data_IF_678406721528
#
_entry.id   IF_678406721528
#
_cell.length_a   1.000
_cell.length_b   1.000
_cell.length_c   1.000
_cell.angle_alpha   90.00
_cell.angle_beta   90.00
_cell.angle_gamma   90.00
#
_symmetry.space_group_name_H-M   'P 1'
#
loop_
_entity.id
_entity.type
_entity.pdbx_description
1 polymer ?
#
# COMPACT_ATOMS: atom_id res chain seq x y z
N UNK A 1 -21.12 -28.91 13.80
CA UNK A 1 -21.87 -28.35 14.96
C UNK A 1 -21.61 -29.19 16.25
N UNK A 2 -20.19 -28.58 16.96
CA UNK A 2 -19.39 -29.06 18.17
C UNK A 2 -19.72 -27.56 19.04
N UNK A 3 -21.32 -28.45 19.50
CA UNK A 3 -21.73 -27.01 20.93
C UNK A 3 -20.97 -28.20 21.68
N UNK A 4 -19.83 -28.12 22.01
CA UNK A 4 -19.08 -28.23 23.89
C UNK A 4 -19.53 -27.24 24.20
N UNK A 5 -20.79 -27.22 25.38
CA UNK A 5 -20.34 -26.97 26.95
C UNK A 5 -19.47 -26.81 27.31
N UNK A 6 -19.27 -25.92 28.29
CA UNK A 6 -17.90 -25.68 28.93
C UNK A 6 -18.05 -26.55 30.02
N UNK A 7 -16.97 -27.70 29.95
CA UNK A 7 -16.90 -28.15 30.69
C UNK A 7 -16.64 -27.54 32.52
N UNK A 8 -17.60 -28.33 33.46
CA UNK A 8 -16.95 -27.77 34.91
C UNK A 8 -16.44 -28.68 35.23
N UNK A 9 -15.02 -28.17 35.83
CA UNK A 9 -14.17 -28.56 36.51
C UNK A 9 -14.75 -28.14 37.72
N UNK A 10 -15.44 -29.49 38.42
CA UNK A 10 -15.57 -29.64 39.67
C UNK A 10 -14.61 -30.02 40.79
N UNK A 11 -13.36 -29.03 41.46
CA UNK A 11 -12.40 -29.82 41.99
C UNK A 11 -12.94 -29.51 43.02
N UNK A 12 -13.01 -30.52 43.92
CA UNK A 12 -13.32 -30.36 45.20
C UNK A 12 -11.80 -30.73 46.29
N UNK A 13 -11.67 -29.50 46.54
CA UNK A 13 -10.72 -29.40 47.69
C UNK A 13 -11.39 -29.91 49.45
N UNK A 14 -10.07 -31.03 49.46
CA UNK A 14 -10.64 -31.97 50.64
C UNK A 14 -9.35 -31.27 52.04
N UNK A 15 -9.96 -30.38 52.85
CA UNK A 15 -9.14 -29.91 53.96
C UNK A 15 -9.29 -30.95 54.87
N UNK A 16 -8.32 -31.88 55.73
CA UNK A 16 -7.77 -32.46 56.51
C UNK A 16 -7.98 -31.79 57.80
N UNK A 17 -8.73 -30.95 58.09
CA UNK A 17 -9.03 -30.44 59.72
C UNK A 17 -10.54 -31.10 60.45
N UNK A 18 -10.01 -31.47 61.57
CA UNK A 18 -11.62 -31.37 62.64
C UNK A 18 -12.86 -31.46 62.23
N UNK A 19 -12.73 -30.45 61.58
CA UNK A 19 -13.96 -29.93 61.47
C UNK A 19 -14.36 -30.12 60.00
N UNK A 20 -15.92 -29.70 59.41
CA UNK A 20 -16.92 -30.48 58.30
C UNK A 20 -16.03 -30.05 56.90
N UNK A 21 -16.09 -31.07 55.96
CA UNK A 21 -15.68 -30.80 54.28
C UNK A 21 -16.09 -29.01 53.98
N UNK A 22 -15.11 -28.81 53.10
CA UNK A 22 -16.36 -27.30 52.59
C UNK A 22 -15.99 -27.63 51.13
N UNK A 23 -16.96 -27.91 50.66
CA UNK A 23 -16.46 -27.73 49.19
C UNK A 23 -17.23 -26.55 48.50
N UNK A 24 -15.95 -26.66 47.78
CA UNK A 24 -16.13 -24.84 46.90
C UNK A 24 -16.36 -25.48 45.27
N UNK A 25 -17.36 -24.98 44.60
CA UNK A 25 -17.42 -24.87 43.02
C UNK A 25 -17.03 -23.49 42.80
N UNK A 26 -15.73 -24.22 42.23
CA UNK A 26 -14.99 -23.23 40.96
C UNK A 26 -15.28 -23.36 39.61
N UNK A 27 -16.18 -22.39 39.07
CA UNK A 27 -16.43 -22.01 38.08
C UNK A 27 -15.34 -21.45 37.02
N UNK A 28 -14.90 -22.43 36.02
CA UNK A 28 -14.26 -22.22 35.31
C UNK A 28 -15.02 -21.20 33.75
N UNK A 29 -14.93 -20.15 33.44
CA UNK A 29 -15.49 -19.35 32.19
C UNK A 29 -13.95 -19.28 31.29
N UNK A 30 -13.71 -20.36 30.05
CA UNK A 30 -13.63 -20.20 29.32
C UNK A 30 -13.54 -18.43 28.14
N UNK A 31 -12.97 -17.77 28.68
CA UNK A 31 -12.95 -16.48 27.66
C UNK A 31 -12.60 -17.00 26.01
N UNK A 32 -13.55 -17.17 25.25
CA UNK A 32 -12.92 -16.87 24.15
C UNK A 32 -12.49 -15.60 23.11
N UNK A 33 -11.64 -15.96 23.11
CA UNK A 33 -10.86 -14.96 22.39
C UNK A 33 -11.14 -15.18 20.78
N UNK A 34 -11.46 -13.71 20.40
CA UNK A 34 -11.61 -13.43 18.79
C UNK A 34 -10.71 -12.20 18.14
N UNK A 35 -9.79 -12.79 17.05
CA UNK A 35 -8.94 -11.40 16.42
C UNK A 35 -9.17 -10.26 16.27
N UNK A 36 -9.09 -9.59 16.30
CA UNK A 36 -9.44 -8.36 15.41
C UNK A 36 -9.67 -8.06 14.20
N UNK A 37 -10.56 -6.98 13.68
CA UNK A 37 -10.55 -7.45 12.54
C UNK A 37 -10.08 -6.03 11.74
N UNK A 38 -8.87 -5.90 11.28
CA UNK A 38 -8.44 -4.94 10.95
C UNK A 38 -9.12 -4.07 9.36
N UNK A 39 -8.98 -3.05 9.27
CA UNK A 39 -9.66 -2.58 7.97
C UNK A 39 -8.95 -1.12 7.25
N UNK A 40 -7.46 -1.30 6.65
CA UNK A 40 -6.94 -0.39 6.41
C UNK A 40 -7.25 0.94 5.64
N UNK A 41 -8.48 0.99 4.96
CA UNK A 41 -9.16 1.73 4.43
C UNK A 41 -9.20 0.71 2.83
N UNK A 42 -9.86 1.69 1.68
CA UNK A 42 -9.76 1.41 0.39
C UNK A 42 -8.29 2.07 0.00
N UNK A 43 -8.09 1.00 -1.29
CA UNK A 43 -7.58 2.02 -2.51
C UNK A 43 -7.63 3.38 -2.71
N UNK A 44 -6.46 3.84 -2.75
CA UNK A 44 -6.36 5.26 -3.24
C UNK A 44 -5.74 5.60 -4.84
N UNK A 45 -5.61 6.67 -5.58
CA UNK A 45 -4.90 7.30 -6.49
C UNK A 45 -4.62 8.71 -5.46
N UNK A 46 -3.48 8.86 -5.79
CA UNK A 46 -3.02 10.24 -5.14
C UNK A 46 -2.08 10.83 -6.10
N UNK A 47 -1.80 11.96 -5.78
CA UNK A 47 -1.02 12.69 -6.61
C UNK A 47 0.51 13.43 -6.01
N UNK A 48 1.50 13.68 -6.49
CA UNK A 48 2.42 13.81 -5.78
C UNK A 48 2.20 15.51 -5.12
N UNK A 49 3.36 15.37 -3.85
CA UNK A 49 3.05 16.32 -3.26
C UNK A 49 1.72 16.53 -2.22
N UNK A 50 0.45 15.32 -2.46
CA UNK A 50 -0.48 15.14 -1.70
C UNK A 50 -0.39 14.61 -0.30
N UNK A 51 -1.05 15.31 0.89
CA UNK A 51 -1.47 14.68 1.74
C UNK A 51 -2.07 13.66 1.69
N UNK A 52 -1.78 11.98 2.12
CA UNK A 52 -2.92 11.08 2.00
C UNK A 52 -3.07 10.51 3.24
N UNK A 53 -4.32 10.68 3.64
CA UNK A 53 -4.57 10.03 5.47
C UNK A 53 -4.41 8.42 5.43
N UNK A 54 -4.25 7.68 6.40
CA UNK A 54 -4.39 5.90 5.91
C UNK A 54 -5.29 5.92 7.57
N UNK A 55 -6.72 5.40 7.08
CA UNK A 55 -7.61 5.53 8.14
C UNK A 55 -8.13 4.04 8.74
N UNK A 56 -7.50 3.77 9.88
CA UNK A 56 -8.11 2.39 10.55
C UNK A 56 -9.65 2.74 11.05
N UNK A 57 -9.96 3.57 10.94
CA UNK A 57 -11.29 3.60 11.99
C UNK A 57 -12.75 2.76 12.04
N UNK A 58 -12.46 1.82 10.72
CA UNK A 58 -13.50 0.96 10.39
C UNK A 58 -13.04 -0.76 11.50
N UNK A 59 -11.91 -0.60 12.05
CA UNK A 59 -11.36 -1.74 12.53
C UNK A 59 -12.27 -2.08 13.85
N UNK A 60 -12.44 -3.17 13.82
CA UNK A 60 -13.14 -3.44 15.18
C UNK A 60 -12.83 -4.58 16.08
N UNK A 61 -13.02 -4.67 16.84
CA UNK A 61 -13.06 -6.67 17.52
C UNK A 61 -14.38 -6.90 18.12
N UNK A 62 -14.90 -8.03 17.65
CA UNK A 62 -16.14 -8.23 17.78
C UNK A 62 -16.49 -8.85 19.08
N UNK A 63 -15.02 -9.17 20.21
CA UNK A 63 -15.97 -9.36 21.46
C UNK A 63 -14.77 -8.81 22.70
N UNK A 64 -14.24 -7.32 22.25
CA UNK A 64 -13.87 -6.66 23.15
C UNK A 64 -13.19 -5.33 22.33
N UNK A 65 -11.85 -4.83 22.66
CA UNK A 65 -11.57 -3.65 22.18
C UNK A 65 -10.51 -3.49 21.70
N UNK A 66 -10.09 -2.82 20.19
CA UNK A 66 -8.21 -2.71 19.67
C UNK A 66 -7.89 -1.49 20.84
N UNK A 67 -6.69 -2.04 21.31
CA UNK A 67 -6.12 -1.42 22.34
C UNK A 67 -4.53 -1.01 21.19
N UNK A 68 -4.62 -0.91 20.49
CA UNK A 68 -3.03 -0.50 19.64
C UNK A 68 -3.39 -0.58 18.02
N UNK A 69 -2.87 0.28 16.93
CA UNK A 69 -2.64 0.32 15.64
C UNK A 69 -1.16 0.51 15.58
N UNK A 70 -0.80 -0.13 14.11
CA UNK A 70 0.79 0.43 14.01
C UNK A 70 0.24 0.02 12.22
N UNK A 71 1.30 1.45 11.54
CA UNK A 71 1.16 1.53 9.93
C UNK A 71 2.50 1.11 9.98
N UNK A 72 2.69 0.37 8.71
CA UNK A 72 4.26 -0.15 8.19
C UNK A 72 4.30 0.25 6.63
N UNK A 73 5.20 0.70 5.94
CA UNK A 73 5.05 0.75 4.68
C UNK A 73 5.50 -0.78 4.10
N UNK A 74 4.82 -1.76 3.28
CA UNK A 74 5.41 -2.76 3.02
C UNK A 74 6.58 -2.53 1.64
N UNK A 75 5.80 -1.70 0.69
CA UNK A 75 6.14 -1.59 -0.70
C UNK A 75 6.23 -0.03 -1.04
N UNK A 76 7.02 0.18 -2.70
CA UNK A 76 7.10 0.96 -3.01
C UNK A 76 8.48 2.19 -2.31
N UNK A 77 8.26 3.39 -3.19
CA UNK A 77 8.70 4.54 -2.59
C UNK A 77 9.09 4.72 -1.27
N UNK A 78 10.23 4.76 -0.62
CA UNK A 78 9.96 5.17 1.00
C UNK A 78 9.94 6.12 1.40
N UNK A 79 8.68 6.39 2.10
CA UNK A 79 7.90 7.69 2.87
C UNK A 79 8.41 7.75 3.95
N UNK A 80 7.92 8.96 5.11
CA UNK A 80 7.67 8.89 6.28
C UNK A 80 6.62 8.91 6.40
N UNK A 81 6.03 8.51 7.43
CA UNK A 81 4.86 8.13 8.21
C UNK A 81 4.57 9.07 9.36
N UNK A 82 3.52 10.49 9.07
CA UNK A 82 3.22 10.65 10.71
C UNK A 82 2.51 10.25 11.42
N UNK A 83 2.60 9.74 12.44
CA UNK A 83 1.27 9.27 13.72
C UNK A 83 1.24 7.51 13.44
N UNK A 84 2.31 7.05 13.27
CA UNK A 84 2.17 5.36 12.82
C UNK A 84 1.48 4.60 13.69
N UNK A 85 1.50 5.01 14.93
CA UNK A 85 0.68 4.42 15.82
C UNK A 85 -0.56 4.25 16.18
N UNK A 86 -1.29 5.30 15.26
CA UNK A 86 -2.54 5.83 15.49
C UNK A 86 -3.74 5.25 14.28
N UNK A 87 -4.81 5.32 15.02
CA UNK A 87 -6.39 5.28 14.16
C UNK A 87 -6.11 5.93 12.83
N UNK A 88 -5.69 7.30 13.10
CA UNK A 88 -5.40 7.58 11.88
C UNK A 88 -3.72 8.20 11.49
N UNK A 89 -2.97 7.77 10.53
CA UNK A 89 -2.14 8.48 10.11
C UNK A 89 -1.73 9.25 8.81
N UNK A 90 -0.53 9.55 8.53
CA UNK A 90 -0.47 10.22 7.20
C UNK A 90 0.95 10.16 6.64
N UNK A 91 1.09 10.74 5.31
CA UNK A 91 2.37 10.75 5.03
C UNK A 91 2.47 11.99 3.62
N UNK A 92 3.42 11.89 2.89
CA UNK A 92 3.35 13.25 2.09
C UNK A 92 3.80 12.47 0.74
N UNK A 93 3.23 12.15 -0.65
CA UNK A 93 3.36 11.48 -1.53
C UNK A 93 4.62 12.04 -2.26
N UNK A 94 5.67 11.53 -2.42
CA UNK A 94 6.94 11.40 -2.89
C UNK A 94 6.66 11.29 -4.60
N UNK A 95 7.89 12.39 -4.85
CA UNK A 95 8.42 12.78 -6.20
C UNK A 95 8.77 11.16 -7.26
N UNK A 96 7.87 11.03 -8.04
CA UNK A 96 8.30 9.71 -8.86
C UNK A 96 7.96 9.64 -9.87
N UNK A 97 9.43 9.21 -10.84
CA UNK A 97 9.35 9.48 -12.01
C UNK A 97 8.76 8.62 -13.21
N UNK A 98 7.52 7.36 -12.67
CA UNK A 98 6.64 6.24 -13.45
C UNK A 98 5.39 6.25 -12.50
N UNK A 99 4.83 5.70 -13.14
CA UNK A 99 3.24 5.23 -12.36
C UNK A 99 3.65 3.85 -10.89
N UNK A 100 3.97 4.77 -10.09
CA UNK A 100 4.10 3.51 -8.62
C UNK A 100 3.04 3.18 -7.75
N UNK A 101 3.09 2.11 -7.17
CA UNK A 101 2.13 1.90 -6.28
C UNK A 101 2.71 1.74 -4.65
N UNK A 102 2.33 2.56 -3.87
CA UNK A 102 2.69 2.25 -2.23
C UNK A 102 2.21 1.84 -1.41
N UNK A 103 2.63 0.35 -1.11
CA UNK A 103 1.23 -0.47 0.00
C UNK A 103 1.77 -0.23 1.14
N UNK A 104 0.86 -0.08 2.27
CA UNK A 104 1.40 0.10 3.81
C UNK A 104 0.31 -1.49 4.54
N UNK A 105 0.56 -2.03 5.33
CA UNK A 105 0.44 -2.48 6.26
C UNK A 105 -0.22 -2.25 8.05
N UNK A 106 -1.47 -2.16 7.68
CA UNK A 106 -2.35 -2.16 9.18
C UNK A 106 -2.02 -3.41 10.06
N UNK A 107 -1.71 -3.32 11.03
CA UNK A 107 -2.00 -4.13 12.50
C UNK A 107 -2.77 -3.56 13.29
N UNK A 108 -3.54 -4.12 13.99
CA UNK A 108 -4.51 -4.11 15.22
C UNK A 108 -4.33 -5.14 16.00
N UNK A 109 -3.88 -4.78 17.18
CA UNK A 109 -4.24 -5.73 18.72
C UNK A 109 -5.28 -5.35 19.46
N UNK A 110 -5.81 -6.50 20.19
CA UNK A 110 -7.07 -6.32 21.03
C UNK A 110 -6.64 -6.07 22.47
N UNK A 111 -7.74 -6.25 23.69
CA UNK A 111 -7.57 -6.10 24.34
C UNK A 111 -7.16 -7.75 25.46
N UNK A 112 -6.88 -8.67 24.54
CA UNK A 112 -6.82 -9.94 24.62
C UNK A 112 -5.54 -10.31 24.42
N UNK A 113 -4.93 -9.37 23.26
CA UNK A 113 -3.43 -9.86 22.64
C UNK A 113 -3.82 -10.10 21.50
N UNK A 114 -4.68 -10.95 20.82
CA UNK A 114 -4.78 -10.94 19.54
C UNK A 114 -4.57 -9.87 18.47
N UNK A 115 -4.21 -10.15 17.25
CA UNK A 115 -3.80 -9.61 16.20
C UNK A 115 -4.86 -9.68 15.16
N UNK A 116 -5.23 -8.53 14.52
CA UNK A 116 -5.75 -8.66 12.65
C UNK A 116 -4.69 -7.76 12.10
N UNK A 117 -4.82 -7.98 10.66
CA UNK A 117 -3.90 -7.16 9.79
C UNK A 117 -5.09 -6.81 8.38
N UNK A 118 -4.47 -5.64 7.83
CA UNK A 118 -4.91 -5.34 6.73
C UNK A 118 -3.98 -4.76 5.72
N UNK A 119 -4.24 -4.65 4.23
CA UNK A 119 -3.41 -3.77 3.45
C UNK A 119 -3.42 -2.35 2.80
N UNK A 120 -3.40 -1.58 2.03
CA UNK A 120 -4.24 -0.51 1.15
C UNK A 120 -2.89 -0.08 0.69
N UNK A 121 -3.34 0.23 -0.86
CA UNK A 121 -2.40 0.29 -2.26
C UNK A 121 -2.63 2.33 -2.11
N UNK A 122 -1.69 2.60 -2.53
CA UNK A 122 -1.96 4.29 -2.67
C UNK A 122 -0.69 4.12 -4.27
N UNK A 123 -1.85 4.31 -5.60
CA UNK A 123 -1.19 4.23 -6.97
C UNK A 123 -1.04 5.63 -6.83
N UNK A 124 0.30 6.16 -7.80
CA UNK A 124 0.59 7.58 -8.17
C UNK A 124 0.94 7.32 -9.31
N UNK A 125 -0.16 7.70 -10.67
CA UNK A 125 -0.61 8.25 -11.56
C UNK A 125 0.95 8.80 -12.53
N UNK A 126 1.25 8.89 -13.22
CA UNK A 126 2.05 9.70 -13.98
C UNK A 126 1.46 9.75 -15.24
N UNK A 127 0.70 10.75 -15.59
CA UNK A 127 -0.22 10.79 -17.10
C UNK A 127 0.50 12.38 -17.63
N UNK A 128 1.07 13.11 -16.88
CA UNK A 128 1.63 14.37 -17.54
C UNK A 128 2.93 14.73 -17.24
N UNK A 129 3.48 15.61 -17.92
CA UNK A 129 4.84 16.17 -17.54
C UNK A 129 6.61 14.82 -17.70
N UNK A 130 6.06 14.32 -18.65
CA UNK A 130 6.98 13.67 -19.55
C UNK A 130 7.88 14.50 -20.73
N UNK A 131 8.63 14.59 -20.45
CA UNK A 131 9.61 15.14 -21.32
C UNK A 131 10.08 14.19 -22.78
N UNK A 132 10.70 14.07 -23.85
CA UNK A 132 11.01 13.66 -24.51
C UNK A 132 12.45 12.87 -24.01
N UNK A 133 13.16 13.43 -23.08
CA UNK A 133 14.13 13.24 -22.48
C UNK A 133 14.20 12.29 -21.58
N UNK A 134 12.92 11.84 -20.14
CA UNK A 134 12.71 11.15 -19.74
C UNK A 134 12.17 9.98 -20.35
N UNK A 135 11.05 9.99 -21.40
CA UNK A 135 11.04 8.61 -22.21
C UNK A 135 12.49 7.78 -22.83
N UNK A 136 13.20 8.57 -23.14
CA UNK A 136 13.94 8.09 -23.40
C UNK A 136 15.36 7.55 -22.76
N UNK A 137 15.54 7.60 -21.17
CA UNK A 137 16.10 7.11 -20.13
C UNK A 137 16.15 5.78 -19.94
N UNK A 138 16.51 4.91 -20.62
CA UNK A 138 16.58 3.55 -20.57
C UNK A 138 17.31 3.20 -19.09
N UNK A 139 17.00 2.62 -17.97
CA UNK A 139 17.44 1.81 -17.15
C UNK A 139 18.31 1.29 -16.98
N UNK A 140 18.56 0.52 -18.35
CA UNK A 140 19.08 -0.47 -18.54
C UNK A 140 20.20 -0.34 -20.10
N UNK A 141 21.54 -0.31 -20.26
CA UNK A 141 22.16 -0.48 -21.15
C UNK A 141 22.02 -1.62 -21.64
N UNK A 142 21.47 -1.76 -22.81
CA UNK A 142 21.58 -3.49 -23.56
C UNK A 142 22.79 -4.01 -23.97
N UNK A 143 23.00 -5.15 -24.20
CA UNK A 143 24.50 -5.24 -25.29
C UNK A 143 23.95 -5.75 -26.44
N UNK A 144 25.03 -4.16 -27.48
CA UNK A 144 24.48 -4.92 -28.82
C UNK A 144 23.80 -3.95 -29.24
N UNK A 145 23.10 -4.01 -30.87
CA UNK A 145 22.77 -3.12 -31.26
C UNK A 145 20.85 -3.04 -31.06
N UNK A 146 20.79 -3.65 -30.52
CA UNK A 146 19.41 -3.41 -29.56
C UNK A 146 18.99 -1.86 -29.39
N UNK A 147 17.14 -1.74 -29.94
CA UNK A 147 17.55 -0.24 -29.09
C UNK A 147 16.35 -0.36 -27.52
N UNK A 148 17.14 0.02 -26.41
CA UNK A 148 17.29 0.31 -25.65
C UNK A 148 15.61 0.33 -25.26
N UNK A 149 15.01 -0.39 -25.10
CA UNK A 149 13.23 -0.48 -24.34
C UNK A 149 13.64 0.66 -23.46
N UNK A 150 12.33 1.70 -23.52
CA UNK A 150 12.24 2.55 -22.76
C UNK A 150 11.12 2.22 -21.53
N UNK A 151 11.60 1.97 -20.23
CA UNK A 151 10.78 1.53 -18.85
C UNK A 151 9.48 2.30 -19.30
N UNK A 152 8.83 3.15 -20.10
CA UNK A 152 7.48 3.28 -20.63
C UNK A 152 6.72 2.82 -21.37
N UNK A 153 7.54 1.49 -22.05
CA UNK A 153 6.99 0.74 -23.62
C UNK A 153 5.80 0.26 -22.98
N UNK A 154 4.65 0.18 -23.76
CA UNK A 154 3.34 -0.14 -23.51
C UNK A 154 2.38 0.91 -22.88
N UNK A 155 2.89 2.01 -22.41
CA UNK A 155 2.55 3.00 -21.43
C UNK A 155 1.55 3.81 -22.38
N UNK A 156 0.32 4.65 -22.50
CA UNK A 156 -0.21 5.71 -22.84
C UNK A 156 0.31 7.08 -22.24
N UNK A 157 1.34 7.77 -22.75
CA UNK A 157 1.61 8.87 -22.19
C UNK A 157 1.55 10.58 -22.97
N UNK A 158 1.14 11.37 -21.81
CA UNK A 158 0.78 12.67 -22.63
C UNK A 158 2.37 13.47 -22.42
N UNK A 159 2.79 13.77 -23.94
CA UNK A 159 4.56 14.34 -23.50
C UNK A 159 4.83 15.78 -24.64
N UNK A 160 5.46 16.51 -23.57
CA UNK A 160 5.44 17.77 -23.28
C UNK A 160 6.76 18.10 -24.11
N UNK A 161 6.87 19.00 -25.36
CA UNK A 161 8.06 19.02 -25.58
C UNK A 161 7.95 20.14 -26.92
N UNK A 162 8.80 20.60 -28.12
CA UNK A 162 9.49 21.23 -29.03
C UNK A 162 9.20 21.03 -29.98
N UNK A 163 8.42 20.62 -31.01
CA UNK A 163 8.39 20.13 -32.18
C UNK A 163 9.41 20.91 -33.35
N UNK A 164 10.58 19.85 -32.97
CA UNK A 164 11.62 20.98 -33.79
C UNK A 164 12.00 20.38 -35.56
N UNK A 165 11.15 19.14 -36.04
CA UNK A 165 11.00 18.90 -37.02
C UNK A 165 9.93 17.94 -37.50
N UNK A 166 9.02 17.96 -38.85
CA UNK A 166 8.42 17.29 -39.45
C UNK A 166 8.64 16.62 -40.63
N UNK A 167 8.01 15.60 -40.93
CA UNK A 167 8.38 14.57 -42.17
C UNK A 167 7.30 14.94 -43.25
N UNK A 168 7.08 15.11 -43.47
CA UNK A 168 5.92 15.78 -44.68
C UNK A 168 5.59 14.36 -45.71
N UNK A 169 6.00 12.99 -45.52
CA UNK A 169 6.52 12.33 -46.62
C UNK A 169 5.46 11.11 -46.73
N UNK A 170 4.83 10.54 -45.63
CA UNK A 170 3.94 10.02 -45.61
C UNK A 170 2.13 10.02 -45.42
N UNK A 171 1.60 9.59 -45.15
CA UNK A 171 -0.32 9.51 -45.17
C UNK A 171 -0.44 10.35 -44.29
N UNK A 172 0.35 10.53 -42.92
CA UNK A 172 0.48 10.98 -41.48
C UNK A 172 1.76 11.59 -41.58
N UNK A 173 1.82 13.03 -40.84
CA UNK A 173 2.68 13.40 -40.83
C UNK A 173 3.51 13.16 -39.47
N UNK A 174 4.97 12.74 -39.52
CA UNK A 174 5.53 12.62 -38.52
C UNK A 174 6.74 13.27 -37.86
N UNK A 175 6.56 13.55 -36.53
CA UNK A 175 7.47 14.80 -36.13
C UNK A 175 8.55 14.18 -34.71
N UNK A 176 9.28 14.99 -34.89
CA UNK A 176 10.19 15.16 -34.01
C UNK A 176 10.13 16.22 -32.61
N UNK A 177 9.99 15.42 -31.58
CA UNK A 177 9.71 16.39 -30.42
C UNK A 177 10.70 16.28 -29.12
N UNK A 178 11.44 17.69 -29.20
CA UNK A 178 12.68 17.99 -28.31
C UNK A 178 12.39 18.23 -26.60
N UNK A 179 13.14 17.95 -25.98
CA UNK A 179 12.57 18.86 -24.36
C UNK A 179 14.01 20.03 -24.90
N UNK A 180 13.23 21.25 -24.69
CA UNK A 180 13.60 22.43 -24.95
C UNK A 180 14.36 22.76 -23.57
N UNK A 181 14.30 21.91 -22.42
CA UNK A 181 15.57 22.18 -21.23
C UNK A 181 16.86 21.79 -21.26
N UNK A 182 17.30 20.33 -22.38
CA UNK A 182 18.21 19.78 -22.68
C UNK A 182 18.93 20.58 -24.13
N UNK A 183 20.62 20.64 -23.70
CA UNK A 183 21.17 21.21 -24.71
C UNK A 183 21.74 19.85 -25.52
N UNK A 184 21.73 18.41 -25.69
CA UNK A 184 21.95 17.50 -25.63
C UNK A 184 20.42 16.89 -26.51
N UNK A 185 21.14 15.25 -27.38
CA UNK A 185 19.72 14.91 -28.49
C UNK A 185 18.96 14.21 -27.46
N UNK A 186 17.81 14.94 -26.44
CA UNK A 186 16.68 14.54 -25.97
C UNK A 186 15.36 14.73 -26.68
N UNK A 187 15.48 14.22 -27.81
CA UNK A 187 14.52 14.11 -29.12
C UNK A 187 13.79 12.69 -28.85
N UNK A 188 12.80 12.43 -29.45
CA UNK A 188 11.91 11.39 -29.88
C UNK A 188 10.90 11.53 -31.13
N UNK A 189 11.51 10.80 -31.77
CA UNK A 189 10.62 10.08 -32.79
C UNK A 189 8.84 9.53 -33.11
N UNK A 190 7.95 10.80 -33.39
CA UNK A 190 6.69 10.07 -33.39
C UNK A 190 5.75 9.57 -34.62
N UNK A 191 5.56 8.40 -34.94
CA UNK A 191 4.74 8.12 -35.57
C UNK A 191 3.34 8.36 -35.13
N UNK A 192 2.63 8.47 -36.34
CA UNK A 192 1.23 8.74 -36.10
C UNK A 192 0.77 7.59 -37.10
N UNK A 193 -0.05 6.21 -36.39
CA UNK A 193 -0.20 5.33 -37.00
C UNK A 193 -2.16 5.55 -37.16
N UNK A 194 -2.91 5.80 -38.60
CA UNK A 194 -4.27 5.81 -38.22
C UNK A 194 -4.60 4.46 -37.58
#
# INVERSE_FOLDING_TARGET
TNDSAPEEIIQSIYYASDHYPVAAKIVYTSKTTTSPIAHAGEDQVAQIGEIITLDASKSYDPNGSIISYEWIQVSGQNVSITNPNSINASFVVPTVDISTTISFKLTVVDNDGEMGSDLVNITIPITSGFTPYLIQLASDKGVGDDCFPSKFAGQKLEVEGVVTAIRPDDQYPNFFIQDPSKQEWAGIFIYINS
#
